data_IF_575238559724
#
_entry.id   IF_575238559724
#
_cell.length_a   1.000
_cell.length_b   1.000
_cell.length_c   1.000
_cell.angle_alpha   90.00
_cell.angle_beta   90.00
_cell.angle_gamma   90.00
#
_symmetry.space_group_name_H-M   'P 1'
#
loop_
_entity.id
_entity.type
_entity.pdbx_description
1 polymer ?
#
# COMPACT_ATOMS: atom_id res chain seq x y z
N UNK A 1 -2.24 -6.08 37.62
CA UNK A 1 -2.29 -4.22 37.16
C UNK A 1 -0.88 -3.50 37.28
N UNK A 2 -0.63 -3.89 36.06
CA UNK A 2 0.76 -3.04 35.60
C UNK A 2 1.13 -3.74 33.86
N UNK A 3 0.25 -2.92 33.23
CA UNK A 3 0.22 -3.01 31.96
C UNK A 3 1.54 -3.10 31.57
N UNK A 4 2.07 -2.12 31.57
CA UNK A 4 3.68 -1.65 31.62
C UNK A 4 4.65 -2.70 32.04
N UNK A 5 4.76 -2.98 32.81
CA UNK A 5 6.01 -4.54 33.42
C UNK A 5 5.64 -5.80 32.76
N UNK A 6 4.26 -5.69 32.41
CA UNK A 6 3.73 -7.12 31.10
C UNK A 6 4.25 -7.07 29.81
N UNK A 7 4.19 -5.62 29.40
CA UNK A 7 4.63 -5.20 28.04
C UNK A 7 6.05 -5.82 28.21
N UNK A 8 7.20 -4.75 29.17
CA UNK A 8 8.39 -4.82 28.78
C UNK A 8 8.68 -6.33 29.30
N UNK A 9 8.15 -7.26 30.05
CA UNK A 9 8.91 -8.68 30.05
C UNK A 9 8.09 -9.38 29.07
N UNK A 10 7.01 -9.23 28.24
CA UNK A 10 6.94 -9.34 27.07
C UNK A 10 8.03 -9.40 26.28
N UNK A 11 8.32 -7.92 25.90
CA UNK A 11 9.62 -7.48 25.08
C UNK A 11 10.84 -8.48 25.42
N UNK A 12 11.33 -8.59 26.85
CA UNK A 12 12.08 -9.15 27.24
C UNK A 12 12.73 -11.19 26.86
N UNK A 13 10.92 -11.32 27.09
CA UNK A 13 10.94 -12.68 26.79
C UNK A 13 11.42 -13.03 25.17
N UNK A 14 10.35 -11.99 24.41
CA UNK A 14 10.79 -12.45 22.97
C UNK A 14 12.18 -12.02 22.30
N UNK A 15 13.06 -11.13 23.10
CA UNK A 15 14.41 -10.97 22.80
C UNK A 15 15.40 -12.03 23.57
N UNK A 16 14.64 -12.61 24.46
CA UNK A 16 15.96 -13.53 25.25
C UNK A 16 15.65 -15.05 24.20
N UNK A 17 14.11 -15.51 24.00
CA UNK A 17 13.45 -16.59 23.26
C UNK A 17 14.40 -16.63 22.05
N UNK A 18 14.49 -16.19 20.98
CA UNK A 18 15.55 -15.63 19.80
C UNK A 18 16.36 -16.92 19.95
N UNK A 19 16.96 -17.08 20.90
CA UNK A 19 18.03 -18.03 21.43
C UNK A 19 17.89 -19.46 21.23
N UNK A 20 16.37 -19.90 21.47
CA UNK A 20 16.27 -21.67 22.05
C UNK A 20 14.62 -22.17 21.72
N UNK A 21 14.45 -22.38 20.68
CA UNK A 21 13.50 -22.94 20.11
C UNK A 21 12.11 -22.58 20.08
N UNK A 22 11.51 -22.63 18.97
CA UNK A 22 9.83 -22.05 18.69
C UNK A 22 8.84 -22.90 19.57
N UNK A 23 8.38 -22.05 20.48
CA UNK A 23 7.64 -22.61 21.99
C UNK A 23 6.15 -22.23 21.15
N UNK A 24 5.16 -23.41 22.14
CA UNK A 24 3.99 -23.27 21.38
C UNK A 24 3.39 -21.89 22.03
N UNK A 25 4.00 -20.59 22.77
CA UNK A 25 3.47 -19.88 23.02
C UNK A 25 3.64 -18.60 22.53
N UNK A 26 4.56 -19.02 21.82
CA UNK A 26 5.44 -17.71 20.93
C UNK A 26 4.06 -16.71 19.92
N UNK A 27 3.11 -17.52 19.57
CA UNK A 27 1.81 -16.44 18.94
C UNK A 27 1.35 -15.76 19.59
N UNK A 28 1.06 -16.65 21.31
CA UNK A 28 0.36 -16.00 21.91
C UNK A 28 1.43 -14.69 22.74
N UNK A 29 2.29 -14.45 22.46
CA UNK A 29 3.47 -13.54 22.90
C UNK A 29 3.15 -12.40 21.86
N UNK A 30 3.11 -12.18 20.77
CA UNK A 30 2.80 -11.57 19.49
C UNK A 30 1.29 -10.98 19.92
N UNK A 31 0.58 -11.99 20.57
CA UNK A 31 -0.78 -11.66 20.56
C UNK A 31 -1.03 -10.49 21.36
N UNK A 32 -1.12 -11.31 22.57
CA UNK A 32 -0.80 -9.97 24.25
C UNK A 32 0.04 -8.41 23.88
N UNK A 33 1.05 -8.48 23.13
CA UNK A 33 1.98 -7.72 22.83
C UNK A 33 1.56 -6.77 22.22
N UNK A 34 0.73 -7.01 20.96
CA UNK A 34 -0.13 -6.16 19.80
C UNK A 34 -1.04 -5.80 20.57
N UNK A 35 -1.76 -6.62 21.30
CA UNK A 35 -3.29 -5.74 21.74
C UNK A 35 -2.60 -4.92 22.90
N UNK A 36 -1.50 -5.10 24.01
CA UNK A 36 -0.76 -4.30 25.02
C UNK A 36 -0.30 -2.60 23.86
N UNK A 37 0.39 -3.08 22.65
CA UNK A 37 0.74 -1.68 22.28
C UNK A 37 -0.38 -0.89 21.41
N UNK A 38 -1.80 -1.62 21.01
CA UNK A 38 -2.59 -0.67 20.37
C UNK A 38 -3.65 -0.71 21.75
N UNK A 39 -3.38 -0.78 22.80
CA UNK A 39 -4.13 -0.34 23.80
C UNK A 39 -4.33 1.29 23.83
N UNK A 40 -5.86 1.82 23.79
CA UNK A 40 -6.16 2.84 24.00
C UNK A 40 -5.55 3.36 25.13
N UNK A 41 -5.87 2.98 25.93
CA UNK A 41 -5.01 3.31 27.77
C UNK A 41 -4.36 2.30 27.73
N UNK A 42 -3.08 2.58 28.48
CA UNK A 42 -2.29 1.88 29.68
C UNK A 42 -2.36 2.07 30.99
N UNK A 43 -3.79 1.98 31.42
CA UNK A 43 -3.90 2.38 33.07
C UNK A 43 -3.15 1.75 33.70
N UNK A 44 -2.01 2.62 34.16
CA UNK A 44 -0.92 2.48 35.58
C UNK A 44 -1.32 4.10 36.00
N UNK A 45 -1.99 5.11 35.56
CA UNK A 45 -1.62 6.17 36.70
C UNK A 45 -3.60 6.73 37.34
N UNK A 46 -4.37 5.52 37.81
CA UNK A 46 -5.07 6.05 38.74
C UNK A 46 -5.66 5.47 39.79
N UNK A 47 -4.55 6.02 40.83
CA UNK A 47 -4.44 6.02 42.29
C UNK A 47 -6.08 6.32 42.64
N UNK A 48 -6.73 6.05 43.95
CA UNK A 48 -7.97 5.86 44.19
C UNK A 48 -8.08 7.70 44.17
N UNK A 49 -9.06 7.97 43.69
CA UNK A 49 -9.42 9.04 43.93
C UNK A 49 -10.05 9.93 45.03
N UNK A 50 -8.84 10.89 45.45
CA UNK A 50 -9.10 11.89 46.62
C UNK A 50 -10.37 13.01 45.22
N UNK A 51 -11.15 13.32 46.26
CA UNK A 51 -12.13 14.51 45.28
C UNK A 51 -11.39 15.58 45.80
N UNK A 52 -10.93 16.41 45.01
CA UNK A 52 -10.70 18.39 45.37
C UNK A 52 -10.57 18.17 44.21
N UNK A 53 -11.60 19.14 43.40
CA UNK A 53 -11.71 19.96 42.35
C UNK A 53 -10.79 21.54 42.87
N UNK A 54 -10.00 21.74 42.40
CA UNK A 54 -9.89 22.94 42.03
C UNK A 54 -8.40 23.32 40.84
N UNK A 55 -8.72 24.09 39.92
CA UNK A 55 -8.18 24.47 38.79
C UNK A 55 -7.01 25.28 39.11
N UNK A 56 -6.15 24.29 38.16
CA UNK A 56 -4.23 25.17 37.66
C UNK A 56 -4.37 24.68 35.99
N UNK A 57 -3.80 25.27 35.52
CA UNK A 57 -3.78 25.06 34.13
C UNK A 57 -2.15 23.89 33.64
N UNK A 58 -1.59 23.54 32.90
CA UNK A 58 -0.60 23.27 31.98
C UNK A 58 0.45 23.09 32.66
N UNK A 59 0.93 21.88 32.61
CA UNK A 59 2.28 21.45 32.35
C UNK A 59 2.09 19.72 32.43
N UNK A 60 1.62 18.71 31.90
CA UNK A 60 1.98 17.72 32.24
C UNK A 60 3.19 17.36 31.20
N UNK A 61 4.08 17.18 31.28
CA UNK A 61 5.26 17.33 30.59
C UNK A 61 5.15 15.82 30.50
N UNK A 62 5.14 15.44 29.19
CA UNK A 62 4.71 13.89 28.81
C UNK A 62 6.42 13.37 28.38
N UNK A 63 6.38 12.59 29.66
CA UNK A 63 7.48 11.34 29.67
C UNK A 63 7.45 11.11 28.35
N UNK A 64 8.96 10.87 27.44
CA UNK A 64 9.38 10.74 26.40
C UNK A 64 9.26 9.45 25.67
N UNK A 65 8.73 8.41 26.54
CA UNK A 65 8.26 6.67 26.12
C UNK A 65 6.93 6.60 25.92
N UNK A 66 5.53 7.90 26.49
CA UNK A 66 4.40 7.28 26.74
C UNK A 66 3.70 7.53 25.29
N UNK A 67 4.05 8.16 24.47
CA UNK A 67 3.28 8.41 23.07
C UNK A 67 2.58 7.23 22.31
N UNK A 68 1.25 7.37 22.16
CA UNK A 68 0.27 6.64 21.67
C UNK A 68 0.92 6.27 20.06
N UNK A 69 1.98 7.22 19.74
CA UNK A 69 2.43 6.98 18.47
C UNK A 69 3.77 6.17 18.41
N UNK A 70 4.25 6.56 19.60
CA UNK A 70 5.70 5.80 19.53
C UNK A 70 5.51 3.87 20.05
N UNK A 71 4.27 3.69 20.73
CA UNK A 71 3.50 2.52 20.68
C UNK A 71 2.83 1.69 19.27
N UNK A 72 2.45 2.38 18.66
CA UNK A 72 2.25 1.94 17.40
C UNK A 72 3.34 1.98 16.25
N UNK A 73 4.34 2.23 16.76
CA UNK A 73 5.64 2.55 15.81
C UNK A 73 5.95 1.02 16.23
N UNK A 74 6.50 0.95 17.27
CA UNK A 74 6.83 -0.10 18.39
C UNK A 74 6.01 -1.62 18.12
N UNK A 75 4.51 -1.20 17.70
CA UNK A 75 3.59 -2.16 17.15
C UNK A 75 4.18 -2.47 15.81
N UNK A 76 4.07 -2.06 14.53
CA UNK A 76 5.09 -2.02 13.44
C UNK A 76 5.87 -2.30 13.10
N UNK A 77 6.86 -2.41 13.93
CA UNK A 77 8.31 -2.73 13.88
C UNK A 77 8.15 -4.55 14.32
N UNK A 78 7.13 -4.96 15.40
CA UNK A 78 6.61 -5.94 16.07
C UNK A 78 5.99 -7.05 15.01
N UNK A 79 5.15 -6.67 14.24
CA UNK A 79 4.44 -6.92 12.77
C UNK A 79 5.71 -6.97 12.09
N UNK A 80 6.82 -6.64 11.64
CA UNK A 80 7.72 -6.89 10.55
C UNK A 80 9.03 -7.81 11.25
N UNK A 81 9.16 -7.98 12.78
CA UNK A 81 10.16 -8.90 13.23
C UNK A 81 9.37 -10.22 13.05
N UNK A 82 8.26 -10.39 13.20
CA UNK A 82 7.49 -11.58 13.40
C UNK A 82 6.91 -12.29 11.89
N UNK A 83 6.92 -11.33 11.09
CA UNK A 83 6.69 -11.94 9.43
C UNK A 83 8.37 -11.48 8.74
N UNK A 84 9.11 -12.53 8.54
CA UNK A 84 10.16 -12.78 7.84
C UNK A 84 9.84 -13.17 6.05
N UNK A 85 10.33 -12.30 5.24
CA UNK A 85 9.35 -12.18 3.90
C UNK A 85 10.55 -13.47 3.45
N UNK A 86 9.28 -14.11 2.96
CA UNK A 86 9.59 -15.93 2.68
C UNK A 86 9.13 -17.10 3.72
N UNK A 87 8.96 -16.66 5.24
CA UNK A 87 8.68 -17.56 5.72
C UNK A 87 7.09 -17.77 6.60
N UNK A 88 6.43 -18.41 6.98
CA UNK A 88 5.26 -18.56 7.68
C UNK A 88 5.15 -17.60 9.20
N UNK A 89 4.02 -16.70 9.37
CA UNK A 89 4.33 -16.12 10.45
C UNK A 89 4.33 -16.74 11.33
N UNK A 90 5.44 -16.02 12.58
CA UNK A 90 5.66 -16.67 13.89
C UNK A 90 4.08 -15.83 14.93
N UNK A 91 3.04 -15.49 14.51
CA UNK A 91 1.82 -15.16 14.62
C UNK A 91 0.15 -15.27 14.11
N UNK A 92 -0.54 -15.41 14.54
CA UNK A 92 -1.61 -16.18 13.82
C UNK A 92 -2.06 -14.45 13.06
N UNK A 93 -1.65 -14.67 11.66
CA UNK A 93 -2.17 -13.39 10.80
C UNK A 93 -3.45 -13.18 10.98
N UNK A 94 -4.32 -13.72 11.10
CA UNK A 94 -5.94 -13.84 10.95
C UNK A 94 -6.54 -12.84 12.53
N UNK A 95 -5.63 -13.30 13.69
CA UNK A 95 -6.01 -12.60 14.63
C UNK A 95 -5.16 -11.17 14.96
N UNK A 96 -3.96 -11.36 13.85
CA UNK A 96 -3.23 -9.49 14.10
C UNK A 96 -4.15 -8.73 12.99
N UNK A 97 -4.79 -9.39 12.48
CA UNK A 97 -6.07 -8.45 10.81
C UNK A 97 -6.89 -7.73 12.60
N UNK A 98 -7.51 -8.88 12.90
CA UNK A 98 -8.83 -8.54 13.75
C UNK A 98 -8.26 -7.33 14.84
N UNK A 99 -7.26 -7.49 15.64
CA UNK A 99 -6.68 -6.86 16.59
C UNK A 99 -6.36 -5.39 15.85
N UNK A 100 -5.97 -5.19 14.56
CA UNK A 100 -5.60 -3.98 13.77
C UNK A 100 -6.70 -3.23 13.28
N UNK A 101 -7.94 -4.27 13.11
CA UNK A 101 -9.13 -3.63 12.48
C UNK A 101 -9.91 -2.91 14.13
N UNK A 102 -9.81 -3.66 14.87
CA UNK A 102 -10.56 -3.25 16.25
C UNK A 102 -10.07 -2.14 16.58
N UNK A 103 -8.85 -1.92 16.86
CA UNK A 103 -8.24 -0.18 17.36
C UNK A 103 -7.69 0.50 16.08
N UNK A 104 -8.43 0.57 14.85
CA UNK A 104 -7.98 1.20 13.59
C UNK A 104 -6.78 1.52 13.32
N UNK A 105 -5.99 0.45 13.45
CA UNK A 105 -4.68 0.83 12.87
C UNK A 105 -3.94 0.24 11.44
N UNK A 106 -4.41 1.86 10.72
CA UNK A 106 -4.14 1.56 9.31
C UNK A 106 -2.75 0.78 8.97
N UNK A 107 -2.06 1.64 9.32
CA UNK A 107 -0.64 1.10 9.00
C UNK A 107 0.14 -0.24 9.17
N UNK A 108 -1.07 -1.02 10.27
CA UNK A 108 -0.81 -2.64 10.66
C UNK A 108 -1.61 -3.43 8.90
N UNK A 109 -2.24 -3.11 9.23
CA UNK A 109 -3.72 -3.42 8.53
C UNK A 109 -2.92 -3.56 7.19
N UNK A 110 -2.40 -2.77 6.35
CA UNK A 110 -1.43 -1.98 4.79
C UNK A 110 -0.33 -3.06 5.13
N UNK A 111 0.15 -3.10 5.91
CA UNK A 111 1.18 -4.30 6.34
C UNK A 111 0.91 -5.73 6.09
N UNK A 112 -0.27 -6.30 6.63
CA UNK A 112 -0.29 -7.72 7.10
C UNK A 112 -1.01 -7.92 5.25
N UNK A 113 -2.11 -6.99 4.62
CA UNK A 113 -2.57 -6.86 3.80
C UNK A 113 -1.45 -6.90 2.44
N UNK A 114 -0.48 -6.37 2.45
CA UNK A 114 0.62 -6.36 1.26
C UNK A 114 1.39 -7.68 1.62
N UNK A 115 1.94 -8.06 3.07
CA UNK A 115 2.13 -9.92 3.28
C UNK A 115 1.01 -11.08 2.32
N UNK A 116 -0.34 -10.53 2.61
CA UNK A 116 -0.77 -11.63 2.38
C UNK A 116 -0.96 -11.51 0.68
N UNK A 117 -1.14 -10.33 -0.03
CA UNK A 117 -1.26 -10.01 -1.30
C UNK A 117 -2.91 -9.93 -1.15
N UNK A 118 -3.12 -9.49 -0.77
CA UNK A 118 -4.80 -9.04 -0.46
C UNK A 118 -4.75 -7.29 -1.08
N UNK A 119 -4.55 -7.15 -2.14
CA UNK A 119 -4.53 -5.87 -2.61
C UNK A 119 -5.44 -4.87 -3.13
N UNK A 120 -6.62 -5.74 -3.50
CA UNK A 120 -8.15 -5.53 -3.14
C UNK A 120 -8.68 -4.47 -2.11
N UNK A 121 -8.31 -5.25 -0.46
CA UNK A 121 -8.46 -4.87 0.78
C UNK A 121 -7.68 -4.17 1.01
N UNK A 122 -6.51 -3.79 0.44
CA UNK A 122 -5.49 -2.58 0.38
C UNK A 122 -5.79 -1.60 0.06
N UNK A 123 -6.42 -1.26 -1.26
CA UNK A 123 -7.32 -0.39 -1.97
C UNK A 123 -8.69 0.26 -1.24
N UNK A 124 -9.41 -0.56 -0.87
CA UNK A 124 -10.37 -0.53 0.26
C UNK A 124 -9.81 0.12 1.25
N UNK A 125 -9.10 0.00 1.90
CA UNK A 125 -8.11 1.04 2.75
C UNK A 125 -7.94 2.69 3.12
N UNK A 126 -7.60 2.60 1.66
CA UNK A 126 -6.64 3.99 1.19
C UNK A 126 -8.02 4.26 0.72
N UNK A 127 -9.55 3.85 -0.02
CA UNK A 127 -10.39 4.33 -0.17
C UNK A 127 -11.21 4.77 0.30
N UNK A 128 -11.21 4.44 2.02
CA UNK A 128 -12.16 4.48 2.85
C UNK A 128 -11.53 5.80 3.80
N UNK A 129 -10.13 5.66 3.76
CA UNK A 129 -9.21 6.83 4.48
C UNK A 129 -9.39 8.01 3.23
N UNK A 130 -9.68 8.09 2.22
CA UNK A 130 -9.87 8.94 1.57
C UNK A 130 -8.47 9.75 1.46
N UNK A 131 -7.16 9.02 1.57
CA UNK A 131 -6.42 9.04 1.30
C UNK A 131 -5.56 8.98 -0.45
N UNK A 132 -5.58 9.51 -1.34
CA UNK A 132 -5.17 9.85 -2.78
C UNK A 132 -3.89 9.56 -2.81
N UNK A 133 -3.28 9.86 -1.76
CA UNK A 133 -1.31 10.12 -2.76
C UNK A 133 -1.63 8.81 -1.83
N UNK A 134 -1.44 8.11 -0.87
CA UNK A 134 -1.36 6.62 -0.26
C UNK A 134 -1.50 5.61 -1.06
N UNK A 135 -2.62 5.94 -1.67
CA UNK A 135 -3.49 4.77 -2.97
C UNK A 135 -2.30 4.48 -3.91
N UNK A 136 -2.35 5.58 -4.29
CA UNK A 136 -1.15 5.89 -5.92
C UNK A 136 0.11 5.15 -5.70
N UNK A 137 0.33 5.43 -4.53
CA UNK A 137 2.17 4.81 -3.81
C UNK A 137 2.00 3.25 -4.09
N UNK A 138 0.31 2.83 -3.35
CA UNK A 138 0.57 1.64 -3.00
C UNK A 138 0.05 0.98 -4.22
N UNK A 139 -0.43 1.97 -5.18
CA UNK A 139 -0.65 0.76 -6.65
C UNK A 139 0.43 0.89 -7.27
N UNK A 140 1.55 1.89 -7.78
CA UNK A 140 2.56 1.98 -7.92
C UNK A 140 3.73 0.82 -7.58
N UNK A 141 3.44 0.41 -5.96
CA UNK A 141 4.35 -0.57 -5.88
C UNK A 141 4.04 -1.89 -5.76
N UNK A 142 2.57 -1.90 -5.43
CA UNK A 142 2.08 -3.58 -5.89
C UNK A 142 1.47 -3.58 -7.10
N UNK A 143 1.12 -2.62 -8.10
CA UNK A 143 0.82 -2.72 -9.35
C UNK A 143 1.23 -3.45 -10.52
N UNK A 144 3.10 -3.35 -10.00
CA UNK A 144 3.76 -4.05 -11.12
C UNK A 144 3.68 -5.15 -11.48
N UNK A 145 3.25 -6.05 -12.35
CA UNK A 145 2.50 -7.37 -12.94
C UNK A 145 4.47 -8.42 -12.70
N UNK A 146 5.38 -7.60 -13.04
CA UNK A 146 6.64 -8.38 -13.28
C UNK A 146 7.17 -8.15 -11.82
N UNK A 147 6.77 -7.61 -10.40
CA UNK A 147 6.95 -8.12 -9.32
C UNK A 147 5.81 -9.37 -8.44
N UNK A 148 4.78 -9.42 -9.78
CA UNK A 148 3.56 -10.22 -8.98
C UNK A 148 2.47 -9.64 -8.07
N UNK A 149 2.43 -8.57 -8.57
CA UNK A 149 1.19 -7.60 -8.54
C UNK A 149 -0.13 -7.67 -9.58
N UNK A 150 -1.12 -7.04 -9.16
CA UNK A 150 -2.40 -7.19 -10.03
C UNK A 150 -2.70 -6.11 -10.27
N UNK A 151 -2.45 -5.85 -12.08
CA UNK A 151 -2.88 -5.08 -13.18
C UNK A 151 -4.28 -4.55 -12.96
N UNK A 152 -5.26 -5.48 -12.09
CA UNK A 152 -6.55 -5.09 -11.89
C UNK A 152 -6.63 -4.16 -11.27
N UNK A 153 -5.28 -3.79 -10.61
CA UNK A 153 -5.79 -2.54 -9.14
C UNK A 153 -6.04 -1.26 -10.01
N UNK A 154 -4.91 -1.32 -10.96
CA UNK A 154 -5.68 0.40 -11.62
C UNK A 154 -6.68 0.41 -12.07
N UNK A 155 -7.31 -0.74 -12.87
CA UNK A 155 -8.64 -1.03 -13.29
C UNK A 155 -9.42 -0.50 -12.18
N UNK A 156 -9.28 -0.72 -10.93
CA UNK A 156 -10.07 -0.36 -9.51
C UNK A 156 -10.51 0.86 -9.29
N UNK A 157 -8.60 1.46 -9.42
CA UNK A 157 -8.29 2.61 -8.84
C UNK A 157 -9.28 3.82 -9.88
N UNK A 158 -8.99 3.41 -10.87
CA UNK A 158 -9.42 4.09 -12.28
C UNK A 158 -10.88 4.76 -12.33
N UNK A 159 -11.52 3.72 -12.06
CA UNK A 159 -13.07 3.23 -12.23
C UNK A 159 -13.49 4.25 -10.91
N UNK A 160 -12.53 4.10 -9.57
CA UNK A 160 -13.31 4.81 -7.84
C UNK A 160 -13.32 6.26 -8.56
N UNK A 161 -11.69 6.39 -8.99
CA UNK A 161 -11.57 8.42 -9.61
C UNK A 161 -12.69 8.74 -10.38
N UNK A 162 -12.63 7.85 -11.67
CA UNK A 162 -13.92 7.99 -12.52
C UNK A 162 -14.86 8.15 -11.71
N UNK A 163 -15.61 7.46 -11.34
CA UNK A 163 -16.92 7.65 -10.36
C UNK A 163 -17.52 8.92 -9.37
N UNK A 164 -16.20 9.66 -8.91
CA UNK A 164 -16.42 10.64 -7.50
C UNK A 164 -16.18 11.82 -8.54
N UNK A 165 -17.41 12.77 -8.33
CA UNK A 165 -18.18 13.81 -8.72
C UNK A 165 -17.60 15.07 -7.68
N UNK A 166 -16.02 15.48 -8.86
CA UNK A 166 -15.92 16.30 -7.93
C UNK A 166 -14.71 17.17 -8.79
N UNK A 167 -13.76 18.06 -8.36
CA UNK A 167 -13.22 19.28 -8.92
C UNK A 167 -11.67 18.59 -8.61
N UNK A 168 -11.69 17.76 -7.21
CA UNK A 168 -10.51 17.55 -5.83
C UNK A 168 -9.54 17.03 -6.91
N UNK A 169 -10.45 15.76 -7.19
CA UNK A 169 -9.57 14.36 -7.73
C UNK A 169 -9.03 14.84 -9.51
N UNK A 170 -8.76 15.68 -10.16
CA UNK A 170 -8.05 15.88 -10.89
C UNK A 170 -6.93 15.80 -11.28
N UNK A 171 -6.09 15.95 -10.21
CA UNK A 171 -4.38 15.83 -10.19
C UNK A 171 -4.18 14.09 -10.26
N UNK A 172 -5.00 13.99 -9.54
CA UNK A 172 -4.77 12.23 -8.80
C UNK A 172 -5.30 11.91 -10.23
N UNK A 173 -6.12 12.02 -10.73
CA UNK A 173 -6.58 11.15 -11.92
C UNK A 173 -5.32 11.74 -12.99
N UNK A 174 -5.04 12.73 -13.17
CA UNK A 174 -3.92 12.59 -14.09
C UNK A 174 -2.78 12.25 -13.75
N UNK A 175 -2.18 11.87 -12.50
CA UNK A 175 -1.08 10.82 -11.82
C UNK A 175 -1.14 9.68 -12.34
N UNK A 176 -2.54 9.25 -12.01
CA UNK A 176 -2.79 7.99 -12.07
C UNK A 176 -2.68 7.71 -13.59
N UNK A 177 -3.07 8.07 -14.71
CA UNK A 177 -3.19 7.73 -15.92
C UNK A 177 -1.82 8.49 -16.67
N UNK A 178 -1.01 9.17 -15.98
CA UNK A 178 0.21 9.40 -16.78
C UNK A 178 1.09 7.88 -15.70
N UNK A 179 0.87 7.13 -14.65
CA UNK A 179 1.58 6.14 -14.44
C UNK A 179 0.99 4.78 -15.60
N UNK A 180 -0.02 4.83 -15.27
CA UNK A 180 -0.90 3.70 -16.51
C UNK A 180 -0.23 4.11 -17.74
N UNK A 181 0.21 5.02 -18.51
CA UNK A 181 0.85 5.57 -19.63
C UNK A 181 2.10 5.23 -19.44
N UNK A 182 3.21 5.75 -18.74
CA UNK A 182 4.49 4.96 -18.52
C UNK A 182 4.75 3.58 -18.49
N UNK A 183 3.71 2.76 -18.12
CA UNK A 183 4.05 1.34 -17.49
C UNK A 183 2.94 0.35 -18.68
N UNK A 184 2.62 1.01 -19.97
CA UNK A 184 1.55 0.67 -20.73
C UNK A 184 0.73 -0.51 -19.67
N UNK A 185 -0.07 -0.19 -18.61
CA UNK A 185 -0.33 -1.07 -17.65
C UNK A 185 -1.76 -1.52 -17.93
N UNK A 186 -2.96 -0.78 -18.72
CA UNK A 186 -3.90 -0.58 -19.16
C UNK A 186 -4.04 -0.79 -20.94
N UNK A 187 -5.00 -1.67 -21.29
CA UNK A 187 -5.35 -0.53 -22.66
C UNK A 187 -6.10 0.56 -22.73
N UNK A 188 -5.35 1.18 -24.02
CA UNK A 188 -6.40 2.47 -23.66
C UNK A 188 -7.98 2.65 -23.94
N UNK A 189 -8.72 1.40 -24.65
CA UNK A 189 -9.63 1.30 -25.11
C UNK A 189 -10.69 1.10 -23.84
N UNK A 190 -9.81 0.52 -22.42
CA UNK A 190 -10.08 0.29 -21.34
C UNK A 190 -10.31 1.20 -20.20
N UNK A 191 -9.36 2.01 -20.54
CA UNK A 191 -9.27 3.22 -20.09
C UNK A 191 -10.44 4.19 -19.96
N UNK A 192 -10.89 4.09 -21.52
CA UNK A 192 -11.38 5.17 -22.13
C UNK A 192 -12.97 4.81 -21.88
N UNK A 193 -13.16 3.28 -22.04
CA UNK A 193 -14.54 2.71 -21.30
C UNK A 193 -15.00 3.38 -20.23
N UNK A 194 -13.60 3.10 -19.31
CA UNK A 194 -13.98 3.41 -17.67
C UNK A 194 -14.11 5.40 -17.46
N UNK A 195 -13.19 6.06 -18.42
CA UNK A 195 -13.79 7.23 -18.16
C UNK A 195 -14.88 7.90 -19.08
N UNK A 196 -15.35 6.95 -20.17
CA UNK A 196 -17.11 7.77 -20.34
C UNK A 196 -17.91 6.94 -19.54
N UNK A 197 -17.81 6.56 -18.37
CA UNK A 197 -18.99 6.26 -18.16
C UNK A 197 -19.83 6.77 -16.97
N UNK A 198 -18.50 8.04 -17.01
CA UNK A 198 -19.38 9.26 -15.68
C UNK A 198 -18.90 10.68 -16.72
N UNK A 199 -20.44 10.91 -16.69
CA UNK A 199 -20.69 12.46 -17.50
C UNK A 199 -19.99 13.67 -17.12
N UNK A 200 -20.24 13.69 -15.88
CA UNK A 200 -19.36 14.69 -15.31
C UNK A 200 -17.93 14.80 -15.26
N UNK A 201 -17.21 13.94 -15.77
CA UNK A 201 -15.93 13.96 -15.60
C UNK A 201 -15.22 15.17 -17.14
N UNK A 202 -14.30 16.53 -16.47
CA UNK A 202 -13.69 16.90 -17.16
C UNK A 202 -13.21 16.43 -18.39
N UNK A 203 -13.67 16.59 -19.74
CA UNK A 203 -13.37 16.45 -21.12
C UNK A 203 -11.67 16.39 -21.82
N UNK A 204 -11.55 17.82 -20.94
CA UNK A 204 -9.94 18.14 -21.13
C UNK A 204 -9.05 16.86 -20.77
N UNK A 205 -9.33 16.13 -19.33
CA UNK A 205 -8.43 15.44 -19.22
C UNK A 205 -8.08 14.18 -20.01
N UNK A 206 -9.55 13.86 -20.56
CA UNK A 206 -9.44 12.53 -21.28
C UNK A 206 -9.01 12.63 -22.64
N UNK A 207 -9.58 14.22 -22.91
CA UNK A 207 -8.78 14.92 -24.92
C UNK A 207 -7.02 14.75 -24.73
N UNK A 208 -6.73 14.85 -23.68
CA UNK A 208 -5.54 15.07 -23.28
C UNK A 208 -4.73 13.78 -23.63
N UNK A 209 -5.14 12.70 -22.63
CA UNK A 209 -4.74 11.51 -22.46
C UNK A 209 -4.86 11.15 -24.03
N UNK A 210 -5.91 11.36 -25.09
CA UNK A 210 -6.20 10.16 -25.87
C UNK A 210 -5.28 10.94 -26.92
N UNK A 211 -4.98 12.15 -27.02
CA UNK A 211 -3.92 12.96 -27.77
C UNK A 211 -2.48 12.23 -27.55
N UNK A 212 -2.14 12.48 -26.06
CA UNK A 212 -1.11 11.65 -25.81
C UNK A 212 -0.93 10.22 -26.71
N UNK A 213 -1.61 9.58 -26.13
CA UNK A 213 -0.98 7.82 -26.10
C UNK A 213 -1.25 7.60 -28.07
N UNK A 214 -1.87 8.68 -28.58
CA UNK A 214 -2.49 8.31 -29.90
C UNK A 214 -1.18 8.83 -30.34
N UNK A 215 -0.15 10.15 -29.92
CA UNK A 215 0.53 10.47 -30.43
C UNK A 215 1.78 9.24 -30.39
N UNK A 216 2.08 8.57 -28.79
CA UNK A 216 3.05 7.54 -28.66
C UNK A 216 2.83 6.37 -29.49
N UNK A 217 1.79 6.01 -29.88
CA UNK A 217 1.35 4.75 -30.48
C UNK A 217 1.44 5.36 -32.26
N UNK A 218 1.66 6.53 -32.69
CA UNK A 218 1.58 6.45 -34.10
C UNK A 218 3.42 6.46 -34.08
N UNK A 219 4.03 7.02 -33.38
CA UNK A 219 5.11 7.31 -33.45
C UNK A 219 6.34 5.82 -32.71
N UNK A 220 5.38 4.76 -32.34
CA UNK A 220 6.27 3.04 -32.30
C UNK A 220 5.68 2.84 -33.50
N UNK A 221 4.41 2.81 -34.12
CA UNK A 221 3.99 2.34 -35.70
C UNK A 221 5.21 2.69 -36.60
N UNK A 222 5.47 4.12 -36.24
CA UNK A 222 6.46 4.99 -37.80
C UNK A 222 7.89 4.10 -37.40
N UNK A 223 8.59 4.39 -35.79
CA UNK A 223 9.71 3.39 -35.90
C UNK A 223 9.33 1.61 -35.91
N UNK A 224 8.53 1.22 -36.40
CA UNK A 224 8.72 -0.14 -36.57
C UNK A 224 8.19 -0.53 -38.15
N UNK A 225 7.97 0.80 -38.94
CA UNK A 225 7.81 1.02 -40.10
C UNK A 225 9.19 1.06 -40.86
N UNK A 226 9.79 2.38 -40.20
CA UNK A 226 10.98 2.57 -40.25
C UNK A 226 11.97 1.23 -40.37
N UNK A 227 12.23 0.42 -39.79
CA UNK A 227 12.83 -0.78 -39.04
C UNK A 227 12.02 -1.97 -40.08
N UNK A 228 11.41 -2.19 -40.38
CA UNK A 228 10.44 -2.87 -41.17
C UNK A 228 11.80 -2.79 -42.61
N UNK A 229 11.23 -1.77 -42.75
CA UNK A 229 11.77 -1.22 -44.42
C UNK A 229 13.59 -1.16 -44.64
N UNK A 230 14.19 -1.22 -43.33
CA UNK A 230 15.91 -1.30 -43.36
C UNK A 230 16.07 -2.95 -43.01
N UNK A 231 15.45 -4.20 -42.44
CA UNK A 231 15.69 -5.41 -42.59
C UNK A 231 14.70 -5.58 -43.86
N UNK A 232 14.34 -5.39 -44.28
CA UNK A 232 13.70 -5.89 -45.63
C UNK A 232 14.51 -5.51 -46.96
N UNK A 233 15.23 -4.08 -46.60
CA UNK A 233 16.56 -3.79 -47.64
C UNK A 233 17.92 -4.58 -47.36
N UNK A 234 17.84 -4.84 -46.23
CA UNK A 234 19.19 -5.82 -45.77
C UNK A 234 18.89 -7.15 -46.27
N UNK A 235 17.89 -7.54 -46.10
CA UNK A 235 17.46 -8.94 -46.35
C UNK A 235 17.59 -8.83 -48.24
N UNK A 236 16.91 -8.27 -48.62
CA UNK A 236 16.76 -8.14 -50.31
C UNK A 236 18.31 -7.69 -50.80
N UNK A 237 19.15 -6.71 -50.05
CA UNK A 237 20.97 -6.79 -50.36
C UNK A 237 21.92 -8.36 -49.93
N UNK A 238 21.65 -8.72 -49.01
CA UNK A 238 22.10 -10.50 -48.66
C UNK A 238 21.20 -11.66 -49.61
N UNK A 239 20.40 -11.26 -49.77
CA UNK A 239 19.66 -12.23 -51.15
C UNK A 239 20.41 -12.17 -52.19
N UNK A 240 20.55 -10.98 -52.80
CA UNK A 240 21.32 -10.41 -54.11
C UNK A 240 22.83 -11.17 -53.61
N UNK A 241 23.95 -10.98 -52.76
CA UNK A 241 25.30 -11.39 -52.30
C UNK A 241 24.94 -12.72 -52.41
N UNK A 242 24.35 -13.08 -51.98
CA UNK A 242 24.37 -14.85 -52.21
C UNK A 242 23.97 -15.60 -53.50
N UNK A 243 22.81 -14.50 -54.52
CA UNK A 243 22.57 -15.15 -55.85
C UNK A 243 23.71 -14.87 -56.65
N UNK A 244 24.76 -14.29 -56.08
CA UNK A 244 25.83 -13.47 -57.23
C UNK A 244 27.29 -14.70 -56.85
N UNK A 245 27.11 -15.41 -55.33
CA UNK A 245 28.07 -15.95 -55.52
C UNK A 245 27.94 -17.81 -56.44
#
# INVERSE_FOLDING_TARGET
DRPLALMLLCEFILNSSTSSHRTASEPLLYHTLMDLYLARELKDAAGPGNQNSEAVGASAAAMPGSSEATRREKALALLKSGWPTGEEPRYDSEHMLVLCRMNSFQAGLVFLYEQKRLYREVLGLYMAAEDYSGLIDACVRLGDASLGGDPQMWTEVLAYFAERPGSGCTTQLKEVLEHIEAGNLLPPLVVLQTLAKNPELKMGIVKDYIGRQLATSNASIQADRESIAKYQTETSKMRAEVAEL
#
